data_IF_045397294798
#
_entry.id   IF_045397294798
#
_cell.length_a   1.000
_cell.length_b   1.000
_cell.length_c   1.000
_cell.angle_alpha   90.00
_cell.angle_beta   90.00
_cell.angle_gamma   90.00
#
_symmetry.space_group_name_H-M   'P 1'
#
loop_
_entity.id
_entity.type
_entity.pdbx_description
1 polymer ?
#
# COMPACT_ATOMS: atom_id res chain seq x y z
N UNK A 1 12.55 -6.88 -35.21
CA UNK A 1 11.22 -6.60 -33.98
C UNK A 1 11.78 -5.14 -33.70
N UNK A 2 10.43 -4.55 -33.52
CA UNK A 2 9.93 -2.92 -33.24
C UNK A 2 10.40 -2.47 -31.85
N UNK A 3 10.96 -1.49 -31.72
CA UNK A 3 11.21 -0.97 -30.29
C UNK A 3 9.93 -0.50 -29.57
N UNK A 4 9.31 0.07 -30.01
CA UNK A 4 8.15 0.85 -29.53
C UNK A 4 7.01 -0.27 -29.98
N UNK A 5 6.08 -0.57 -28.99
CA UNK A 5 4.95 -1.39 -29.13
C UNK A 5 3.35 -0.60 -29.35
N UNK A 6 3.69 0.49 -28.63
CA UNK A 6 2.52 1.42 -28.64
C UNK A 6 2.93 2.72 -27.83
N UNK A 7 1.94 3.78 -28.29
CA UNK A 7 2.32 5.03 -27.51
C UNK A 7 1.05 5.43 -27.58
N UNK A 8 0.40 6.47 -26.33
CA UNK A 8 -1.02 7.50 -26.86
C UNK A 8 -0.47 8.41 -25.75
N UNK A 9 -1.25 9.18 -26.15
CA UNK A 9 -1.19 10.72 -25.32
C UNK A 9 -1.68 10.77 -23.79
N UNK A 10 -0.93 11.67 -22.99
CA UNK A 10 -1.24 11.87 -21.32
C UNK A 10 -1.28 13.19 -21.07
N UNK A 11 -1.60 13.31 -20.33
CA UNK A 11 -1.64 14.82 -20.14
C UNK A 11 -0.09 15.97 -19.48
N UNK A 12 0.94 15.05 -19.41
CA UNK A 12 2.35 15.32 -19.51
C UNK A 12 3.03 15.31 -20.97
N UNK A 13 2.08 14.76 -22.00
CA UNK A 13 2.65 14.60 -23.69
C UNK A 13 2.43 13.01 -23.71
N UNK A 14 3.49 12.99 -24.67
CA UNK A 14 3.53 11.44 -24.99
C UNK A 14 3.91 10.25 -24.27
N UNK A 15 3.24 9.10 -24.19
CA UNK A 15 3.91 7.70 -23.12
C UNK A 15 4.09 7.01 -24.48
N UNK A 16 4.98 6.45 -24.06
CA UNK A 16 5.82 5.21 -25.54
C UNK A 16 5.98 3.76 -24.61
N UNK A 17 5.47 2.94 -24.85
CA UNK A 17 5.81 1.13 -24.23
C UNK A 17 6.88 0.78 -25.08
N UNK A 18 7.79 0.47 -24.49
CA UNK A 18 8.88 -0.61 -24.70
C UNK A 18 8.69 -1.60 -25.21
N UNK A 19 8.51 -2.53 -25.48
CA UNK A 19 8.60 -4.21 -25.89
C UNK A 19 9.36 -4.68 -24.86
N UNK A 20 10.99 -4.29 -23.91
CA UNK A 20 10.94 -4.93 -23.32
C UNK A 20 12.18 -3.77 -22.37
N UNK A 21 12.36 -3.78 -21.01
CA UNK A 21 13.72 -2.95 -20.38
C UNK A 21 14.76 -2.85 -21.13
N UNK A 22 15.23 -3.67 -22.02
CA UNK A 22 16.66 -3.50 -22.77
C UNK A 22 16.16 -2.47 -23.89
N UNK A 23 14.85 -2.80 -24.52
CA UNK A 23 14.52 -1.94 -25.47
C UNK A 23 14.22 -0.49 -24.79
N UNK A 24 13.51 -0.30 -23.90
CA UNK A 24 13.60 1.11 -23.62
C UNK A 24 14.45 1.47 -22.93
N UNK A 25 15.92 0.61 -22.70
CA UNK A 25 17.20 1.49 -22.23
C UNK A 25 17.90 1.98 -23.89
N UNK A 26 17.38 0.93 -25.05
CA UNK A 26 18.26 1.71 -26.03
C UNK A 26 17.16 3.22 -26.58
N UNK A 27 15.47 3.25 -26.44
CA UNK A 27 15.37 4.42 -26.51
C UNK A 27 15.73 5.65 -25.88
N UNK A 28 15.95 5.26 -24.69
CA UNK A 28 16.80 6.45 -24.03
C UNK A 28 17.95 6.98 -23.93
N UNK A 29 18.58 5.97 -24.93
CA UNK A 29 20.40 6.40 -25.55
C UNK A 29 20.27 7.37 -26.66
N UNK A 30 19.13 7.42 -27.24
CA UNK A 30 18.76 8.33 -28.21
C UNK A 30 17.60 9.54 -28.03
N UNK A 31 17.60 9.46 -26.20
CA UNK A 31 16.83 10.50 -26.06
C UNK A 31 17.05 12.27 -26.58
N UNK A 32 18.26 12.64 -26.50
CA UNK A 32 18.79 13.41 -27.49
C UNK A 32 18.29 14.07 -28.96
N UNK A 33 18.28 12.78 -29.54
CA UNK A 33 17.57 13.04 -30.71
C UNK A 33 15.90 12.78 -30.82
N UNK A 34 16.00 11.99 -30.00
CA UNK A 34 13.80 12.26 -29.32
C UNK A 34 13.69 13.74 -29.36
N UNK A 35 14.63 14.28 -28.60
CA UNK A 35 13.75 15.51 -28.04
C UNK A 35 14.13 16.66 -28.77
N UNK A 36 15.31 16.69 -29.89
CA UNK A 36 14.76 17.37 -30.52
C UNK A 36 14.32 17.52 -32.16
N UNK A 37 13.85 16.43 -32.32
CA UNK A 37 12.75 16.37 -32.91
C UNK A 37 11.27 17.00 -32.94
N UNK A 38 11.27 16.58 -31.35
CA UNK A 38 9.70 17.26 -30.40
C UNK A 38 10.09 18.17 -29.92
N UNK A 39 10.93 19.11 -30.62
CA UNK A 39 11.07 20.87 -29.72
C UNK A 39 10.97 20.64 -28.51
N UNK A 40 12.69 20.14 -27.94
CA UNK A 40 13.12 20.00 -27.09
C UNK A 40 12.49 19.45 -26.03
N UNK A 41 11.85 18.33 -26.41
CA UNK A 41 10.97 17.76 -25.18
C UNK A 41 11.60 16.87 -24.19
N UNK A 42 11.41 16.91 -22.59
CA UNK A 42 11.75 15.46 -21.87
C UNK A 42 11.61 14.38 -22.21
N UNK A 43 13.21 13.53 -22.60
CA UNK A 43 12.49 12.67 -22.81
C UNK A 43 12.80 11.03 -21.69
N UNK A 44 12.28 11.02 -20.80
CA UNK A 44 12.75 10.11 -19.74
C UNK A 44 11.93 8.64 -19.27
N UNK A 45 12.63 7.90 -18.40
CA UNK A 45 11.98 6.99 -18.10
C UNK A 45 10.74 6.86 -17.27
N UNK A 46 9.38 6.85 -17.24
CA UNK A 46 8.54 6.38 -16.31
C UNK A 46 9.16 5.87 -15.37
N UNK A 47 9.40 6.35 -14.24
CA UNK A 47 9.77 6.05 -12.34
C UNK A 47 8.49 6.49 -11.69
N UNK A 48 8.64 4.94 -10.78
CA UNK A 48 7.51 5.35 -9.58
C UNK A 48 8.53 6.03 -8.18
N UNK A 49 7.65 7.09 -7.81
CA UNK A 49 8.70 7.73 -6.29
C UNK A 49 7.41 7.96 -5.41
N UNK A 50 8.52 7.86 -4.54
CA UNK A 50 8.28 7.53 -3.33
C UNK A 50 8.37 8.84 -2.94
N UNK A 51 7.09 9.37 -1.92
CA UNK A 51 7.15 10.99 -1.13
C UNK A 51 7.72 10.26 0.52
N UNK A 52 8.32 11.13 0.69
CA UNK A 52 9.17 11.24 2.25
C UNK A 52 8.31 12.72 2.90
N UNK A 53 8.29 13.05 4.25
CA UNK A 53 7.93 14.12 4.93
C UNK A 53 9.14 14.24 5.82
N UNK A 54 9.86 15.32 5.47
CA UNK A 54 11.26 15.82 6.22
C UNK A 54 10.28 17.31 6.99
N UNK A 55 10.99 17.06 8.39
CA UNK A 55 10.81 17.51 9.41
C UNK A 55 10.76 17.59 11.02
N UNK A 56 10.94 18.57 11.91
CA UNK A 56 10.75 20.34 11.33
C UNK A 56 11.82 20.95 11.01
N UNK A 57 11.59 21.72 9.93
CA UNK A 57 12.97 22.49 9.22
C UNK A 57 12.17 24.36 9.48
N UNK A 58 13.18 25.34 10.16
CA UNK A 58 12.54 26.59 10.11
C UNK A 58 12.30 27.35 8.99
N UNK A 59 10.94 27.90 8.94
CA UNK A 59 10.80 28.62 7.63
C UNK A 59 10.80 30.12 7.50
N UNK A 60 11.96 30.76 8.61
CA UNK A 60 13.20 31.84 8.06
C UNK A 60 14.39 31.12 8.86
N UNK A 61 14.94 31.39 8.10
CA UNK A 61 17.19 31.07 8.07
C UNK A 61 17.21 32.69 8.50
N UNK A 62 17.58 33.47 9.66
CA UNK A 62 18.47 34.48 9.54
C UNK A 62 20.14 34.47 8.89
N UNK A 63 20.07 35.12 8.04
CA UNK A 63 21.56 35.30 7.93
C UNK A 63 22.08 36.84 7.79
N UNK A 64 23.77 37.36 7.45
CA UNK A 64 23.67 38.49 7.58
C UNK A 64 23.00 39.49 6.66
N UNK A 65 22.57 38.91 5.59
CA UNK A 65 21.52 39.88 4.81
C UNK A 65 20.09 39.81 5.09
N UNK A 66 20.08 39.18 5.96
CA UNK A 66 18.22 39.17 6.53
C UNK A 66 18.16 37.63 6.68
N UNK A 67 16.58 37.66 6.87
CA UNK A 67 15.67 36.40 7.20
C UNK A 67 14.69 35.84 5.66
N UNK A 68 15.44 34.67 5.34
CA UNK A 68 14.95 34.21 4.35
C UNK A 68 14.21 32.53 4.23
N UNK A 69 13.11 32.42 3.68
CA UNK A 69 12.67 31.25 3.89
C UNK A 69 14.12 30.42 2.74
N UNK A 70 13.96 29.54 3.74
CA UNK A 70 14.91 28.23 3.66
C UNK A 70 14.57 27.42 2.20
N UNK A 71 13.11 27.38 1.55
CA UNK A 71 12.87 26.76 0.50
C UNK A 71 13.20 27.62 -0.76
N UNK A 72 13.98 28.89 -0.72
CA UNK A 72 14.16 30.15 -1.65
C UNK A 72 15.76 29.56 -1.96
N UNK A 73 16.21 28.54 -2.17
CA UNK A 73 17.53 28.03 -2.66
C UNK A 73 18.33 27.54 -1.29
N UNK A 74 18.21 27.94 -0.29
CA UNK A 74 19.04 27.80 0.77
C UNK A 74 18.93 26.45 1.50
N UNK A 75 17.63 26.06 1.18
CA UNK A 75 17.79 24.30 1.50
C UNK A 75 18.37 23.46 -0.05
N UNK A 76 18.51 23.49 -0.79
CA UNK A 76 19.25 22.75 -2.01
C UNK A 76 20.45 23.25 -1.88
N UNK A 77 21.16 24.01 -1.18
CA UNK A 77 22.66 24.38 -0.82
C UNK A 77 22.96 23.80 0.29
N UNK A 78 22.01 22.93 1.33
CA UNK A 78 21.86 22.63 2.47
C UNK A 78 22.99 21.18 2.38
N UNK A 79 24.18 20.97 2.86
CA UNK A 79 24.70 19.82 2.34
C UNK A 79 24.58 18.35 2.49
N UNK A 80 23.77 18.12 3.73
CA UNK A 80 22.87 17.10 3.73
C UNK A 80 21.90 16.27 2.58
N UNK A 81 21.30 17.54 1.93
CA UNK A 81 20.13 17.30 1.10
C UNK A 81 20.89 17.63 -0.30
N UNK A 82 21.86 18.57 -0.34
CA UNK A 82 22.92 18.35 -1.43
C UNK A 82 23.48 16.85 -2.20
N UNK A 83 24.08 16.29 -0.81
CA UNK A 83 25.17 15.01 -0.85
C UNK A 83 23.33 13.76 -0.92
N UNK A 84 22.40 13.62 -0.12
CA UNK A 84 21.30 13.40 -0.83
C UNK A 84 21.05 13.01 -2.20
N UNK A 85 21.15 14.76 -2.95
CA UNK A 85 20.91 14.48 -4.23
C UNK A 85 21.27 13.95 -4.88
N UNK A 86 22.95 14.15 -5.01
CA UNK A 86 23.94 13.51 -5.46
C UNK A 86 23.83 11.76 -5.74
N UNK A 87 23.51 11.31 -4.80
CA UNK A 87 23.32 10.05 -4.67
C UNK A 87 21.60 9.73 -5.29
N UNK A 88 20.61 10.42 -5.01
CA UNK A 88 19.35 10.12 -5.27
C UNK A 88 18.68 11.41 -6.01
N UNK A 89 17.82 11.23 -6.91
CA UNK A 89 17.47 12.20 -7.60
C UNK A 89 16.49 13.29 -7.13
N UNK A 90 15.94 14.09 -6.51
CA UNK A 90 15.42 14.89 -5.72
C UNK A 90 14.24 15.82 -6.61
N UNK A 91 13.20 15.15 -7.29
CA UNK A 91 12.48 16.35 -7.75
C UNK A 91 11.44 17.38 -7.53
N UNK A 92 11.04 16.71 -5.76
CA UNK A 92 9.97 17.96 -5.77
C UNK A 92 9.98 18.39 -4.37
N UNK A 93 10.59 19.71 -3.82
CA UNK A 93 10.50 20.24 -2.92
C UNK A 93 9.32 20.98 -2.03
N UNK A 94 8.77 20.95 -1.69
CA UNK A 94 7.77 21.95 -0.99
C UNK A 94 7.25 21.75 0.25
N UNK A 95 6.77 22.84 1.10
CA UNK A 95 6.33 22.98 2.31
C UNK A 95 4.89 21.73 2.10
N UNK A 96 4.51 21.03 3.36
CA UNK A 96 3.27 20.16 3.28
C UNK A 96 2.32 21.42 3.29
N UNK A 97 1.00 20.75 3.16
CA UNK A 97 -0.23 21.98 3.11
C UNK A 97 -0.46 22.32 4.84
N UNK A 98 -0.31 21.07 5.46
CA UNK A 98 -0.21 22.07 6.79
C UNK A 98 0.77 23.22 7.38
N UNK A 99 1.44 22.78 6.97
CA UNK A 99 3.03 23.85 6.91
C UNK A 99 2.85 25.23 6.69
N UNK A 100 2.10 24.99 5.63
CA UNK A 100 1.61 26.16 4.71
C UNK A 100 0.45 26.97 4.92
N UNK A 101 -0.60 26.22 5.60
CA UNK A 101 -1.48 27.30 6.82
C UNK A 101 -1.21 27.28 8.24
N UNK A 102 0.10 26.73 8.95
CA UNK A 102 0.50 26.99 9.97
C UNK A 102 1.15 28.19 10.71
N UNK A 103 1.17 28.55 11.35
CA UNK A 103 1.63 30.38 12.09
C UNK A 103 2.98 29.24 12.71
N UNK A 104 3.11 28.06 12.95
CA UNK A 104 4.42 27.66 13.66
C UNK A 104 5.47 28.57 12.90
N UNK A 105 6.62 28.45 13.91
CA UNK A 105 8.16 28.95 13.38
C UNK A 105 8.93 27.89 12.60
N UNK A 106 8.27 26.64 12.92
CA UNK A 106 8.67 25.27 11.61
C UNK A 106 7.93 24.82 11.28
N UNK A 107 8.33 24.30 10.30
CA UNK A 107 7.26 23.33 9.16
C UNK A 107 8.22 21.94 9.02
N UNK A 108 7.45 21.20 7.76
CA UNK A 108 7.63 19.90 7.40
C UNK A 108 7.58 20.14 6.01
N UNK A 109 8.37 19.52 5.09
CA UNK A 109 8.64 20.14 3.92
C UNK A 109 8.57 18.57 3.48
N UNK A 110 8.02 17.99 2.11
CA UNK A 110 7.99 16.91 1.03
C UNK A 110 8.44 16.84 -0.10
N UNK A 111 9.37 15.80 0.15
CA UNK A 111 10.52 15.51 -1.06
C UNK A 111 10.04 14.02 -1.66
N UNK A 112 10.02 14.17 -3.02
CA UNK A 112 9.68 12.72 -4.16
C UNK A 112 11.33 12.15 -4.13
N UNK A 113 11.44 11.05 -4.24
CA UNK A 113 12.53 10.19 -4.59
C UNK A 113 12.11 9.06 -5.07
N UNK A 114 13.51 8.66 -6.22
CA UNK A 114 12.60 7.31 -7.04
C UNK A 114 12.65 6.19 -6.33
N UNK A 115 11.79 5.46 -6.22
CA UNK A 115 11.16 4.31 -5.63
C UNK A 115 12.43 3.06 -5.32
N UNK A 116 13.31 3.08 -6.34
CA UNK A 116 14.57 2.42 -6.82
C UNK A 116 15.33 2.62 -5.89
N UNK A 117 15.59 4.32 -5.34
CA UNK A 117 17.00 4.63 -4.74
C UNK A 117 16.09 5.10 -3.11
N UNK A 118 14.39 4.79 -3.02
CA UNK A 118 14.06 4.88 -1.56
C UNK A 118 14.73 4.71 -0.43
N UNK A 119 15.23 3.14 -0.38
CA UNK A 119 15.94 2.42 0.57
C UNK A 119 17.24 3.11 0.89
N UNK A 120 18.01 4.22 0.19
CA UNK A 120 19.14 4.87 1.07
C UNK A 120 18.67 6.21 1.17
N UNK A 121 17.22 6.61 1.69
CA UNK A 121 17.02 7.84 2.05
C UNK A 121 17.18 7.48 3.53
N UNK A 122 17.67 8.67 4.47
CA UNK A 122 17.77 7.79 6.00
C UNK A 122 17.05 8.38 6.54
N UNK A 123 16.78 8.18 8.29
CA UNK A 123 15.85 8.16 8.76
C UNK A 123 15.35 9.52 9.38
N UNK A 124 17.05 9.96 9.38
CA UNK A 124 17.13 11.05 10.29
C UNK A 124 18.10 11.69 9.28
N UNK A 125 18.41 13.15 9.49
CA UNK A 125 19.63 14.55 9.35
C UNK A 125 19.40 15.31 9.62
N UNK A 126 20.68 15.62 9.87
CA UNK A 126 20.44 17.03 10.60
C UNK A 126 20.79 18.23 9.36
N UNK A 127 19.83 18.99 10.17
CA UNK A 127 19.60 20.39 8.63
C UNK A 127 19.24 21.84 9.65
N UNK A 128 20.21 22.56 8.66
CA UNK A 128 19.89 23.76 9.90
C UNK A 128 20.71 23.98 10.79
N UNK A 129 21.81 22.52 11.68
CA UNK A 129 22.22 22.53 12.46
C UNK A 129 21.05 21.86 13.82
N UNK A 130 20.11 21.51 13.11
CA UNK A 130 18.98 21.04 14.21
C UNK A 130 18.92 19.08 13.52
N UNK A 131 18.34 18.29 14.42
CA UNK A 131 18.14 16.78 14.33
C UNK A 131 17.01 17.24 13.44
N UNK A 132 16.74 16.37 12.05
CA UNK A 132 15.35 16.30 10.99
C UNK A 132 15.64 15.15 11.00
N UNK A 133 13.71 14.59 11.04
CA UNK A 133 13.04 13.26 10.84
C UNK A 133 12.83 13.58 9.64
N UNK A 134 13.14 12.15 8.70
CA UNK A 134 12.25 12.08 7.62
C UNK A 134 12.02 10.85 7.26
N UNK A 135 10.82 10.74 7.01
CA UNK A 135 9.59 10.13 6.95
C UNK A 135 9.17 9.57 6.13
N UNK A 136 9.27 8.30 5.51
CA UNK A 136 8.83 7.43 4.27
C UNK A 136 6.85 7.97 4.51
N UNK A 137 6.27 8.11 3.57
CA UNK A 137 4.95 8.63 3.72
C UNK A 137 4.68 7.09 2.65
N UNK A 138 4.10 6.51 3.62
CA UNK A 138 3.35 5.41 3.19
C UNK A 138 2.05 5.30 3.07
N UNK A 139 1.74 5.12 1.63
CA UNK A 139 0.35 5.06 1.45
C UNK A 139 -0.77 3.76 1.57
N UNK A 140 -0.12 3.21 2.12
CA UNK A 140 -0.92 2.40 3.41
C UNK A 140 -2.07 2.77 3.82
N UNK A 141 -2.72 3.40 3.53
CA UNK A 141 -4.45 3.17 3.99
C UNK A 141 -4.44 1.36 4.34
N UNK A 142 -4.26 1.03 5.53
CA UNK A 142 -4.33 0.02 6.28
C UNK A 142 -6.13 -0.61 6.06
N UNK A 143 -6.40 -1.49 5.46
CA UNK A 143 -8.01 -1.56 5.83
C UNK A 143 -7.98 -2.12 7.51
N UNK A 144 -8.48 -1.32 8.25
CA UNK A 144 -8.35 -1.17 9.58
C UNK A 144 -9.58 -2.92 10.12
N UNK A 145 -9.00 -3.95 10.77
CA UNK A 145 -9.45 -4.52 10.78
C UNK A 145 -9.70 -4.54 12.72
N UNK A 146 -11.34 -4.67 13.47
CA UNK A 146 -11.03 -4.15 14.72
C UNK A 146 -10.34 -5.71 14.97
N UNK A 147 -9.13 -5.60 16.19
CA UNK A 147 -9.13 -6.90 17.38
C UNK A 147 -10.22 -7.05 18.58
N UNK A 148 -11.20 -6.72 18.51
CA UNK A 148 -12.55 -6.75 19.09
C UNK A 148 -13.27 -7.64 18.62
N UNK A 149 -14.12 -7.43 17.37
CA UNK A 149 -15.23 -7.32 16.96
C UNK A 149 -14.80 -8.14 15.58
N UNK A 150 -13.68 -7.98 14.82
CA UNK A 150 -13.31 -8.32 13.40
C UNK A 150 -13.96 -7.39 12.24
N UNK A 151 -14.32 -6.84 12.79
CA UNK A 151 -15.07 -5.58 11.84
C UNK A 151 -14.15 -5.07 11.27
N UNK A 152 -14.56 -4.40 9.90
CA UNK A 152 -13.70 -3.37 9.21
C UNK A 152 -13.60 -2.28 9.41
N UNK A 153 -12.74 -1.25 11.00
CA UNK A 153 -13.09 -0.27 11.10
C UNK A 153 -12.31 -0.28 12.25
N UNK A 154 -11.77 1.27 12.86
CA UNK A 154 -10.59 1.01 14.05
C UNK A 154 -11.50 0.82 15.13
N UNK A 155 -10.27 -0.21 16.14
CA UNK A 155 -10.25 -0.22 17.25
C UNK A 155 -10.90 0.39 18.61
N UNK A 156 -10.21 1.94 18.12
CA UNK A 156 -10.80 2.66 19.28
C UNK A 156 -11.62 3.16 19.67
N UNK A 157 -12.50 3.39 18.14
CA UNK A 157 -14.05 3.77 18.18
C UNK A 157 -14.94 2.98 18.13
N UNK A 158 -14.51 0.95 18.53
CA UNK A 158 -15.19 -0.35 18.88
C UNK A 158 -16.01 -0.25 20.39
N UNK A 159 -17.21 0.06 20.31
CA UNK A 159 -17.99 -0.30 21.33
C UNK A 159 -18.63 -1.67 21.91
N UNK A 160 -18.06 -2.40 20.50
CA UNK A 160 -18.25 -3.95 20.60
C UNK A 160 -17.27 -4.64 21.79
N UNK A 161 -18.34 -6.10 22.05
CA UNK A 161 -17.39 -6.96 22.98
C UNK A 161 -16.48 -7.91 22.26
N UNK A 162 -15.58 -8.36 22.55
CA UNK A 162 -14.54 -9.03 22.27
C UNK A 162 -14.85 -10.52 21.76
N UNK A 163 -14.78 -10.68 20.47
CA UNK A 163 -15.05 -12.18 19.91
C UNK A 163 -14.14 -12.95 19.82
N UNK A 164 -13.93 -14.36 19.83
CA UNK A 164 -12.98 -15.43 19.10
C UNK A 164 -13.31 -14.89 17.76
N UNK A 165 -11.75 -14.82 16.70
CA UNK A 165 -11.28 -14.65 15.57
C UNK A 165 -11.85 -16.04 15.03
N UNK A 166 -11.28 -17.50 15.55
CA UNK A 166 -11.86 -18.72 14.87
C UNK A 166 -13.41 -18.80 14.58
N UNK A 167 -14.15 -19.09 15.78
CA UNK A 167 -15.38 -19.61 15.66
C UNK A 167 -16.32 -17.85 16.04
N UNK A 168 -16.15 -16.89 16.16
CA UNK A 168 -17.42 -16.28 16.23
C UNK A 168 -17.83 -15.83 17.30
N UNK A 169 -17.30 -16.73 18.60
CA UNK A 169 -18.32 -16.27 19.78
C UNK A 169 -17.39 -15.25 20.82
N UNK A 170 -17.94 -14.83 21.52
CA UNK A 170 -17.13 -14.42 22.38
C UNK A 170 -16.01 -15.18 23.03
N UNK A 171 -15.07 -13.94 23.17
CA UNK A 171 -13.92 -14.08 23.59
C UNK A 171 -13.99 -15.13 24.79
N UNK A 172 -13.32 -16.56 24.75
CA UNK A 172 -12.64 -17.52 25.18
C UNK A 172 -11.23 -17.75 25.99
N UNK A 173 -10.66 -18.31 26.99
CA UNK A 173 -9.32 -18.89 27.43
C UNK A 173 -9.38 -19.91 26.56
N UNK A 174 -7.91 -20.11 26.17
CA UNK A 174 -7.76 -21.70 25.40
C UNK A 174 -7.56 -22.21 24.62
N UNK A 175 -7.28 -23.28 23.70
CA UNK A 175 -7.68 -23.55 22.62
C UNK A 175 -9.47 -23.64 22.23
N UNK A 176 -9.43 -22.81 20.55
CA UNK A 176 -10.95 -22.90 20.43
C UNK A 176 -11.30 -24.26 19.73
N UNK A 177 -12.32 -25.04 20.35
CA UNK A 177 -12.55 -26.53 20.24
C UNK A 177 -13.60 -26.18 19.20
N UNK A 178 -14.55 -25.13 18.68
CA UNK A 178 -15.84 -24.57 17.99
C UNK A 178 -15.50 -24.51 16.53
N UNK A 179 -16.88 -24.80 16.03
CA UNK A 179 -15.98 -25.35 14.31
C UNK A 179 -16.05 -23.49 13.92
N UNK A 180 -15.49 -23.61 13.11
CA UNK A 180 -14.56 -22.60 12.26
C UNK A 180 -15.56 -21.64 11.46
N UNK A 181 -15.87 -20.05 11.73
CA UNK A 181 -16.80 -19.14 11.42
C UNK A 181 -16.51 -17.66 11.62
N UNK A 182 -16.07 -17.04 10.31
CA UNK A 182 -16.01 -15.96 9.90
C UNK A 182 -17.21 -15.22 10.53
N UNK A 183 -16.89 -14.02 11.61
CA UNK A 183 -18.06 -12.96 11.78
C UNK A 183 -18.46 -12.11 10.53
N UNK A 184 -17.72 -12.12 9.63
CA UNK A 184 -18.31 -10.73 8.57
C UNK A 184 -18.75 -11.99 7.49
N UNK A 185 -18.51 -12.66 6.71
CA UNK A 185 -19.06 -13.56 5.51
C UNK A 185 -19.98 -14.64 6.12
N UNK A 186 -19.66 -15.59 7.10
CA UNK A 186 -20.33 -16.40 8.04
C UNK A 186 -19.69 -17.60 7.42
N UNK A 187 -18.48 -17.63 6.36
CA UNK A 187 -17.39 -18.64 5.79
C UNK A 187 -16.61 -19.39 6.61
N UNK A 188 -15.98 -20.92 6.19
CA UNK A 188 -15.33 -21.40 7.53
C UNK A 188 -14.02 -21.10 6.75
N UNK A 189 -13.97 -20.18 7.65
CA UNK A 189 -12.25 -19.46 7.74
C UNK A 189 -12.49 -18.26 8.78
N UNK A 190 -11.19 -18.09 9.76
CA UNK A 190 -10.97 -17.36 10.55
C UNK A 190 -11.16 -16.00 10.04
N UNK A 191 -12.17 -15.07 11.35
CA UNK A 191 -12.22 -13.97 10.82
C UNK A 191 -11.25 -12.46 10.13
N UNK A 192 -9.76 -13.12 10.67
CA UNK A 192 -9.00 -12.50 10.40
C UNK A 192 -7.87 -12.37 8.89
N UNK A 193 -8.81 -13.72 8.30
CA UNK A 193 -8.43 -14.55 6.69
C UNK A 193 -8.61 -13.07 6.11
N UNK A 194 -7.42 -13.25 4.91
CA UNK A 194 -7.54 -11.73 4.20
C UNK A 194 -8.47 -11.76 2.55
N UNK A 195 -8.19 -13.59 2.50
CA UNK A 195 -10.14 -14.00 1.67
C UNK A 195 -11.01 -13.63 1.34
N UNK A 196 -11.21 -13.46 3.05
CA UNK A 196 -12.67 -13.08 3.26
C UNK A 196 -13.43 -12.40 2.02
N UNK A 197 -14.26 -13.06 1.44
CA UNK A 197 -14.91 -11.44 0.21
C UNK A 197 -16.21 -10.98 0.92
N UNK A 198 -15.91 -10.91 2.24
CA UNK A 198 -17.28 -9.50 2.88
C UNK A 198 -15.89 -8.47 2.64
N UNK A 199 -14.39 -8.98 2.72
CA UNK A 199 -13.54 -7.90 2.98
C UNK A 199 -13.84 -6.66 2.23
N UNK A 200 -13.31 -5.26 2.56
CA UNK A 200 -13.80 -4.08 1.44
C UNK A 200 -12.17 -4.41 0.14
N UNK A 201 -12.78 -3.91 -0.51
CA UNK A 201 -11.86 -4.50 -1.66
C UNK A 201 -10.87 -2.77 -2.21
N UNK A 202 -9.84 -2.53 -2.85
CA UNK A 202 -9.57 -1.30 -3.17
C UNK A 202 -10.32 -1.41 -4.86
N UNK A 203 -10.97 -0.29 -4.61
CA UNK A 203 -11.11 0.26 -6.17
C UNK A 203 -10.58 1.96 -6.75
N UNK A 204 -10.29 2.00 -7.20
CA UNK A 204 -9.10 3.59 -7.50
C UNK A 204 -8.64 4.27 -6.63
N UNK A 205 -8.43 3.20 -5.33
CA UNK A 205 -7.18 4.26 -3.78
C UNK A 205 -8.61 3.83 -2.95
N UNK A 206 -9.70 3.92 -3.19
CA UNK A 206 -10.70 4.09 -1.99
C UNK A 206 -11.24 2.63 -1.56
N UNK A 207 -11.58 2.23 -0.43
CA UNK A 207 -12.04 0.76 0.20
C UNK A 207 -13.47 0.89 -0.23
N UNK A 208 -13.65 -0.05 -1.35
CA UNK A 208 -15.56 0.29 -1.73
C UNK A 208 -15.94 -1.12 -1.00
N UNK A 209 -16.55 -0.70 0.18
CA UNK A 209 -17.42 -2.04 1.00
C UNK A 209 -18.38 -2.73 0.21
N UNK A 210 -18.80 -4.04 0.65
CA UNK A 210 -19.62 -4.64 0.02
C UNK A 210 -21.21 -4.15 0.43
N UNK A 211 -22.16 -3.97 -0.09
CA UNK A 211 -23.48 -3.71 0.33
C UNK A 211 -24.38 -4.59 1.19
N UNK A 212 -25.14 -4.20 2.25
CA UNK A 212 -26.02 -4.70 2.44
C UNK A 212 -27.07 -6.27 1.91
N UNK A 213 -26.67 -5.59 0.19
CA UNK A 213 -27.32 -6.99 -0.22
C UNK A 213 -26.06 -7.59 -0.75
N UNK A 214 -24.99 -7.10 -1.35
CA UNK A 214 -24.46 -8.06 -1.64
C UNK A 214 -23.86 -8.84 -0.16
N UNK A 215 -23.70 -8.64 0.99
CA UNK A 215 -23.34 -8.91 2.23
C UNK A 215 -24.33 -10.41 2.24
N UNK A 216 -25.55 -9.78 1.85
CA UNK A 216 -26.83 -11.40 1.85
C UNK A 216 -26.73 -12.37 1.09
N UNK A 217 -25.79 -11.80 -0.09
CA UNK A 217 -25.89 -13.39 -1.54
C UNK A 217 -24.28 -13.70 -0.75
N UNK A 218 -23.08 -13.04 -0.66
CA UNK A 218 -22.30 -13.45 0.02
C UNK A 218 -22.34 -14.51 1.19
N UNK A 219 -22.89 -14.29 2.31
CA UNK A 219 -23.56 -14.62 3.10
C UNK A 219 -24.13 -16.25 2.77
N UNK A 220 -24.62 -16.45 1.83
CA UNK A 220 -25.85 -17.38 1.37
C UNK A 220 -24.75 -18.35 0.45
N UNK A 221 -23.97 -17.72 -0.31
CA UNK A 221 -22.75 -18.40 -0.82
C UNK A 221 -21.85 -19.39 -0.08
N UNK A 222 -21.84 -18.56 0.79
CA UNK A 222 -20.73 -19.45 1.94
C UNK A 222 -20.84 -20.18 2.47
N UNK A 223 -23.13 -20.53 2.65
CA UNK A 223 -23.56 -21.58 3.38
C UNK A 223 -23.78 -22.39 3.09
N UNK A 224 -24.11 -22.38 1.28
CA UNK A 224 -24.18 -23.10 0.42
C UNK A 224 -23.02 -24.08 -0.14
N UNK A 225 -21.40 -23.47 0.15
CA UNK A 225 -20.48 -23.89 -0.24
C UNK A 225 -20.43 -24.99 1.48
N UNK A 226 -20.82 -24.90 2.32
CA UNK A 226 -20.34 -25.44 3.81
C UNK A 226 -21.23 -26.45 3.70
N UNK A 227 -22.63 -26.35 3.29
CA UNK A 227 -23.38 -27.73 2.81
C UNK A 227 -22.80 -28.40 1.87
N UNK A 228 -22.45 -28.18 0.87
CA UNK A 228 -21.81 -28.97 0.20
C UNK A 228 -20.69 -29.60 0.18
N UNK A 229 -19.76 -28.78 0.95
CA UNK A 229 -18.23 -29.65 1.78
C UNK A 229 -18.81 -31.01 2.56
N UNK A 230 -19.33 -30.37 3.74
CA UNK A 230 -20.35 -31.31 4.64
C UNK A 230 -20.85 -32.57 4.15
N UNK A 231 -21.49 -31.96 3.15
CA UNK A 231 -21.89 -33.77 2.16
C UNK A 231 -21.37 -34.26 1.69
N UNK A 232 -20.30 -33.87 1.25
CA UNK A 232 -19.32 -34.41 0.05
C UNK A 232 -18.29 -35.35 1.15
N UNK A 233 -17.82 -34.43 2.49
CA UNK A 233 -17.01 -34.95 3.29
C UNK A 233 -17.86 -36.15 4.14
N UNK A 234 -18.99 -36.39 3.78
CA UNK A 234 -19.73 -37.45 4.96
C UNK A 234 -20.10 -38.87 3.25
N UNK A 235 -20.04 -38.29 2.11
CA UNK A 235 -20.23 -39.32 1.65
C UNK A 235 -18.51 -40.06 0.96
N UNK A 236 -17.75 -39.42 1.20
CA UNK A 236 -16.40 -39.98 1.48
C UNK A 236 -16.32 -40.69 2.78
N UNK A 237 -16.71 -40.64 3.77
CA UNK A 237 -16.73 -41.28 4.97
C UNK A 237 -17.52 -41.99 5.02
N UNK A 238 -18.40 -42.53 4.28
CA UNK A 238 -19.40 -43.88 4.00
C UNK A 238 -18.75 -45.02 2.95
N UNK A 239 -18.26 -44.08 2.07
CA UNK A 239 -17.43 -44.67 1.25
C UNK A 239 -16.25 -45.42 1.31
N UNK A 240 -15.48 -45.03 2.26
CA UNK A 240 -14.32 -45.56 2.93
C UNK A 240 -14.58 -46.62 4.06
N UNK A 241 -16.02 -46.98 4.92
CA UNK A 241 -16.68 -47.66 5.24
C UNK A 241 -16.87 -49.27 4.49
N UNK A 242 -17.14 -49.14 3.14
CA UNK A 242 -17.35 -50.47 2.20
C UNK A 242 -16.05 -51.25 2.33
N UNK A 243 -14.95 -50.18 1.91
CA UNK A 243 -13.62 -51.43 1.83
C UNK A 243 -12.56 -52.07 2.75
N UNK A 244 -13.49 -52.08 4.29
CA UNK A 244 -12.95 -52.95 4.66
C UNK A 244 -13.91 -53.45 5.14
N UNK A 245 -14.48 -54.42 4.77
CA UNK A 245 -15.57 -55.10 5.33
C UNK A 245 -15.97 -56.61 4.27
N UNK A 246 -14.66 -56.82 3.56
CA UNK A 246 -14.65 -57.80 2.40
C UNK A 246 -12.88 -58.26 2.25
N UNK A 247 -12.67 -58.30 3.67
CA UNK A 247 -11.63 -59.34 3.73
C UNK A 247 -11.93 -60.27 5.11
N UNK A 248 -12.58 -61.56 5.31
CA UNK A 248 -12.54 -62.14 5.82
C UNK A 248 -13.33 -63.43 5.78
N UNK A 249 -12.22 -64.26 4.95
CA UNK A 249 -13.11 -65.76 4.51
C UNK A 249 -12.35 -66.85 5.72
N UNK A 250 -13.48 -67.10 6.98
CA UNK A 250 -13.31 -68.38 7.29
C UNK A 250 -11.89 -69.25 7.45
N UNK A 251 -11.79 -69.56 8.70
CA UNK A 251 -10.77 -70.85 9.43
C UNK A 251 -11.88 -71.69 9.81
#
# INVERSE_FOLDING_TARGET
>A
PSLVVDAWQVPSGVAVLAASPAKAASILQHSEAIAARFGNATVERQETWTTFVVGPIPKKVNTLDGAYDPLEGLLLEEPAIRAMKDDTPIRHIAWTRRSTDSLSPFGHIRIHVPEARAHKVPSRKQLFGQATSIQRVSNKQLLRTCNKCFGFHATRTCARQFKCASCGMDSHEGPCTRQIQCLNCRGPHESTDTSCPARPRRDHGVFVRPTGAQLRHIRAAERRELANTLRHTQELAESGTETLTELNPTH
#
